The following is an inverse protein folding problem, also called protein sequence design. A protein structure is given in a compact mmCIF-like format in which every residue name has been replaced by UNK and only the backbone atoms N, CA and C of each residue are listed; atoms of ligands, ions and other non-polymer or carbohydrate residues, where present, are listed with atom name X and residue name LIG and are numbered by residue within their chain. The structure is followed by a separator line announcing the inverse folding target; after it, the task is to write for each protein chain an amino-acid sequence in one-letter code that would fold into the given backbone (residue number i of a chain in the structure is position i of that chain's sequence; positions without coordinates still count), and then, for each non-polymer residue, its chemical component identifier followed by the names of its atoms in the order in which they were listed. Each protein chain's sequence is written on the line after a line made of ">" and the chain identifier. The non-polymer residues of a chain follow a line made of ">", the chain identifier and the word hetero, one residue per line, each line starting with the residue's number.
data_IF_390803623194
#
_entry.id   IF_390803623194
#
_cell.length_a   1.000
_cell.length_b   1.000
_cell.length_c   1.000
_cell.angle_alpha   90.00
_cell.angle_beta   90.00
_cell.angle_gamma   90.00
#
_symmetry.space_group_name_H-M   'P 1'
#
loop_
_entity.id
_entity.type
_entity.pdbx_description
1 polymer ?
#
# COMPACT_ATOMS: atom_id res chain seq x y z
N UNK A 1 28.18 -3.90 -13.63
CA UNK A 1 28.69 -2.48 -13.04
C UNK A 1 27.37 -1.29 -12.31
N UNK A 2 27.31 -1.47 -10.85
CA UNK A 2 25.73 -0.36 -10.86
C UNK A 2 26.27 1.20 -10.86
N UNK A 3 24.92 2.14 -10.95
CA UNK A 3 25.25 3.18 -10.81
C UNK A 3 26.08 3.75 -9.62
N UNK A 4 26.11 3.29 -8.37
CA UNK A 4 26.97 2.96 -6.94
C UNK A 4 28.47 2.79 -7.53
N UNK A 5 28.58 2.01 -7.89
CA UNK A 5 30.19 1.79 -8.68
C UNK A 5 30.79 2.36 -9.50
N UNK A 6 29.66 2.92 -10.18
CA UNK A 6 30.22 4.31 -11.53
C UNK A 6 30.36 5.32 -10.56
N UNK A 7 29.85 6.16 -10.15
CA UNK A 7 29.24 7.01 -9.05
C UNK A 7 30.98 7.09 -8.07
N UNK A 8 31.16 5.79 -7.38
CA UNK A 8 32.16 5.64 -6.36
C UNK A 8 33.51 6.07 -7.41
N UNK A 9 34.00 5.19 -8.50
CA UNK A 9 34.91 5.40 -9.14
C UNK A 9 35.24 6.94 -9.94
N UNK A 10 34.33 7.93 -10.08
CA UNK A 10 34.24 8.60 -10.35
C UNK A 10 35.04 9.97 -9.79
N UNK A 11 36.26 10.76 -10.44
CA UNK A 11 36.99 11.57 -9.17
C UNK A 11 36.25 12.85 -8.87
N UNK A 12 34.95 12.75 -9.33
CA UNK A 12 34.41 13.73 -9.22
C UNK A 12 33.44 13.39 -7.46
N UNK A 13 33.87 12.46 -7.13
CA UNK A 13 33.08 12.03 -6.06
C UNK A 13 32.70 12.84 -4.68
N UNK A 14 33.73 13.33 -4.52
CA UNK A 14 33.55 14.40 -3.27
C UNK A 14 32.51 15.63 -3.37
N UNK A 15 32.46 15.66 -5.19
CA UNK A 15 31.69 16.93 -4.90
C UNK A 15 30.26 16.36 -5.38
N UNK A 16 30.09 14.99 -6.54
CA UNK A 16 28.68 14.82 -6.36
C UNK A 16 27.94 13.91 -4.42
N UNK A 17 28.88 13.47 -3.76
CA UNK A 17 29.04 13.76 -2.11
C UNK A 17 28.07 14.96 -1.32
N UNK A 18 28.63 15.89 -1.67
CA UNK A 18 28.37 16.98 -1.54
C UNK A 18 26.92 17.91 -1.64
N UNK A 19 26.66 17.68 -3.08
CA UNK A 19 25.41 17.79 -4.19
C UNK A 19 24.53 17.05 -3.30
N UNK A 20 24.63 15.73 -3.67
CA UNK A 20 23.37 14.77 -3.09
C UNK A 20 23.33 14.68 -1.55
N UNK A 21 24.16 15.15 -0.40
CA UNK A 21 24.00 15.10 0.75
C UNK A 21 22.61 16.48 0.53
N UNK A 22 23.23 17.95 -0.12
CA UNK A 22 22.17 19.06 0.17
C UNK A 22 21.09 18.75 -0.43
N UNK A 23 21.35 18.18 -1.29
CA UNK A 23 19.25 17.66 -2.37
C UNK A 23 18.86 16.64 -1.72
N UNK A 24 19.47 15.65 -0.75
CA UNK A 24 18.77 15.08 0.45
C UNK A 24 18.25 16.03 1.43
N UNK A 25 19.17 16.78 2.07
CA UNK A 25 18.54 17.54 3.23
C UNK A 25 17.90 18.45 3.37
N UNK A 26 17.78 19.26 1.40
CA UNK A 26 16.53 19.97 1.32
C UNK A 26 15.24 18.80 1.34
N UNK A 27 15.04 18.00 0.68
CA UNK A 27 14.43 16.79 0.68
C UNK A 27 13.64 16.56 2.06
N UNK A 28 14.46 16.56 2.72
CA UNK A 28 14.10 16.13 4.24
C UNK A 28 13.24 17.35 4.87
N UNK A 29 13.60 18.91 4.55
CA UNK A 29 13.21 19.91 4.87
C UNK A 29 11.75 20.23 4.92
N UNK A 30 11.87 19.63 3.11
CA UNK A 30 10.18 19.97 2.07
C UNK A 30 9.65 19.02 3.23
N UNK A 31 9.90 17.49 3.28
CA UNK A 31 9.02 16.49 3.54
C UNK A 31 8.41 16.86 5.19
N UNK A 32 9.43 17.73 5.98
CA UNK A 32 9.50 18.23 7.47
C UNK A 32 8.12 19.08 7.49
N UNK A 33 8.07 19.90 6.37
CA UNK A 33 7.49 21.10 6.41
C UNK A 33 6.08 20.55 5.48
N UNK A 34 5.97 19.65 4.88
CA UNK A 34 4.90 18.86 4.18
C UNK A 34 3.71 18.16 5.50
N UNK A 35 4.48 17.43 6.36
CA UNK A 35 3.97 17.17 7.55
C UNK A 35 2.65 18.27 8.21
N UNK A 36 3.65 19.39 8.47
CA UNK A 36 3.23 20.47 9.53
C UNK A 36 2.13 20.89 8.88
N UNK A 37 1.52 21.16 7.57
CA UNK A 37 0.94 21.45 6.35
C UNK A 37 -0.42 21.01 5.72
N UNK A 38 -0.19 19.67 5.86
CA UNK A 38 -1.13 18.88 5.81
C UNK A 38 -2.38 18.28 7.01
N UNK A 39 -3.11 18.62 6.53
CA UNK A 39 -4.37 18.20 7.70
C UNK A 39 -5.27 16.94 7.25
N UNK A 40 -6.33 16.45 8.16
CA UNK A 40 -6.77 15.16 7.93
C UNK A 40 -7.46 15.47 6.69
N UNK A 41 -7.79 16.15 6.22
CA UNK A 41 -8.83 16.45 4.95
C UNK A 41 -8.00 16.35 3.87
N UNK A 42 -7.08 16.62 3.64
CA UNK A 42 -6.40 15.95 2.69
C UNK A 42 -6.15 14.64 2.13
N UNK A 43 -5.90 14.32 0.87
CA UNK A 43 -5.63 13.22 0.20
C UNK A 43 -4.50 13.30 -0.28
N UNK A 44 -3.48 13.42 0.23
CA UNK A 44 -2.06 13.65 -0.32
C UNK A 44 -1.03 12.80 0.00
N UNK A 45 0.03 12.66 -0.89
CA UNK A 45 1.09 11.54 -0.35
C UNK A 45 2.51 12.46 -0.94
N UNK A 46 3.56 11.89 -0.25
CA UNK A 46 5.10 12.47 -0.53
C UNK A 46 5.92 11.75 -1.13
N UNK A 47 6.17 11.99 -2.25
CA UNK A 47 6.77 11.17 -3.63
C UNK A 47 7.78 11.45 -3.93
N UNK A 48 8.86 11.10 -4.25
CA UNK A 48 9.95 11.32 -4.28
C UNK A 48 10.37 12.69 -4.88
N UNK A 49 10.30 13.53 -3.25
CA UNK A 49 10.55 14.81 -2.59
C UNK A 49 9.60 15.89 -2.88
N UNK A 50 8.24 15.75 -3.52
CA UNK A 50 7.07 16.56 -4.09
C UNK A 50 5.78 15.79 -3.04
N UNK A 51 5.22 16.59 -2.61
CA UNK A 51 3.47 16.46 -2.34
C UNK A 51 2.75 16.69 -3.89
N UNK A 52 2.09 15.10 -3.88
CA UNK A 52 1.31 14.62 -4.72
C UNK A 52 -0.53 14.47 -4.36
N UNK A 53 -1.39 15.65 -5.17
CA UNK A 53 -2.48 15.76 -4.29
C UNK A 53 -3.61 14.71 -5.54
N UNK A 54 -4.18 14.17 -4.28
CA UNK A 54 -5.42 12.77 -5.21
C UNK A 54 -6.71 13.48 -5.81
N UNK A 55 -6.99 13.96 -6.83
CA UNK A 55 -8.23 14.01 -7.05
C UNK A 55 -9.32 12.78 -6.46
N UNK A 56 -10.75 13.07 -5.91
CA UNK A 56 -11.57 12.18 -5.80
C UNK A 56 -11.88 11.17 -6.47
N UNK A 57 -12.25 9.68 -5.71
CA UNK A 57 -12.20 8.50 -6.98
C UNK A 57 -13.67 8.28 -7.29
N UNK A 58 -13.16 7.58 -8.50
CA UNK A 58 -15.28 7.36 -9.17
C UNK A 58 -15.57 6.07 -8.46
N UNK A 59 -16.95 6.36 -8.06
CA UNK A 59 -17.72 5.49 -7.64
C UNK A 59 -17.30 3.73 -7.79
N UNK A 60 -16.74 3.59 -9.01
CA UNK A 60 -16.61 1.89 -8.76
C UNK A 60 -14.98 1.69 -8.02
N UNK A 61 -14.35 2.54 -8.30
CA UNK A 61 -13.45 2.65 -7.04
C UNK A 61 -13.76 2.19 -5.00
N UNK A 62 -14.30 3.49 -5.36
CA UNK A 62 -15.23 3.23 -4.14
C UNK A 62 -15.72 2.05 -3.78
N UNK A 63 -16.39 1.46 -4.67
CA UNK A 63 -17.44 0.24 -4.33
C UNK A 63 -16.49 -0.91 -3.88
N UNK A 64 -15.09 -0.99 -4.67
CA UNK A 64 -14.12 -2.31 -4.61
C UNK A 64 -13.67 -2.15 -3.45
N UNK A 65 -13.08 -0.78 -2.87
CA UNK A 65 -12.82 -0.71 -1.63
C UNK A 65 -13.97 -1.21 -0.53
N UNK A 66 -15.18 -0.84 -0.49
CA UNK A 66 -15.86 -1.41 0.48
C UNK A 66 -16.41 -2.89 0.67
N UNK A 67 -16.29 -3.19 -0.78
CA UNK A 67 -15.97 -5.16 -0.67
C UNK A 67 -15.47 -5.37 0.05
N UNK A 68 -13.93 -4.84 -0.68
CA UNK A 68 -12.53 -5.45 -0.30
C UNK A 68 -12.22 -5.16 1.62
N UNK A 69 -12.94 -4.21 2.08
CA UNK A 69 -12.87 -3.75 3.13
C UNK A 69 -13.75 -4.18 4.40
N UNK A 70 -15.08 -4.60 3.85
CA UNK A 70 -15.93 -5.53 4.46
C UNK A 70 -15.24 -6.85 4.53
N UNK A 71 -14.71 -7.69 3.85
CA UNK A 71 -14.59 -9.01 3.95
C UNK A 71 -13.32 -9.42 4.47
N UNK A 72 -12.14 -8.27 4.53
CA UNK A 72 -10.90 -8.41 5.26
C UNK A 72 -10.79 -7.59 6.53
N UNK A 73 -11.68 -6.79 7.13
CA UNK A 73 -11.93 -6.39 8.26
C UNK A 73 -12.45 -7.36 9.15
N UNK A 74 -13.78 -7.87 8.54
CA UNK A 74 -14.72 -9.07 9.51
C UNK A 74 -13.93 -9.67 9.61
N UNK A 75 -12.99 -10.68 8.95
CA UNK A 75 -12.64 -11.30 8.80
C UNK A 75 -11.11 -11.69 9.98
N UNK A 76 -10.57 -10.51 9.80
CA UNK A 76 -9.20 -10.11 10.60
C UNK A 76 -9.69 -10.17 12.29
N UNK A 77 -10.67 -9.03 12.40
CA UNK A 77 -11.73 -8.92 13.72
C UNK A 77 -11.98 -10.11 14.27
N UNK A 78 -12.64 -11.11 13.67
CA UNK A 78 -12.96 -12.19 14.25
C UNK A 78 -12.12 -13.32 14.73
N UNK A 79 -10.77 -12.87 13.74
CA UNK A 79 -10.01 -14.05 14.24
C UNK A 79 -8.40 -13.28 15.27
N UNK A 80 -9.21 -12.55 15.52
CA UNK A 80 -8.23 -11.76 16.69
C UNK A 80 -6.69 -11.27 15.84
N UNK A 81 -6.74 -11.22 14.15
CA UNK A 81 -5.53 -11.46 13.79
C UNK A 81 -4.57 -9.64 13.46
N UNK A 82 -5.43 -8.84 13.99
CA UNK A 82 -4.67 -7.61 13.66
C UNK A 82 -5.98 -6.51 13.21
N UNK A 83 -5.20 -5.46 12.27
CA UNK A 83 -6.14 -4.79 12.14
C UNK A 83 -6.18 -4.06 10.88
N UNK A 84 -7.58 -3.82 9.81
CA UNK A 84 -7.41 -3.20 8.62
C UNK A 84 -7.48 -1.84 8.88
N UNK A 85 -6.83 -1.17 8.16
CA UNK A 85 -7.16 0.48 7.89
C UNK A 85 -7.42 0.78 6.98
N UNK A 86 -7.99 1.70 6.41
CA UNK A 86 -8.21 2.20 4.95
C UNK A 86 -8.81 4.25 4.63
N UNK A 87 -8.01 4.38 3.62
CA UNK A 87 -7.85 5.51 3.74
C UNK A 87 -6.96 5.96 4.56
N UNK A 88 -6.57 7.47 4.21
CA UNK A 88 -5.73 8.73 4.74
C UNK A 88 -4.21 7.79 5.83
N UNK A 89 -4.57 6.67 6.18
CA UNK A 89 -3.13 6.28 7.20
C UNK A 89 -1.89 6.42 6.19
N UNK A 90 -1.31 7.43 7.06
CA UNK A 90 -0.14 7.72 6.16
C UNK A 90 0.91 6.93 6.60
N UNK A 91 1.35 5.90 5.85
CA UNK A 91 2.81 5.27 5.82
C UNK A 91 3.85 5.98 5.93
N UNK A 92 4.85 6.07 6.23
CA UNK A 92 6.44 7.00 6.66
C UNK A 92 7.13 5.22 5.85
N UNK A 93 8.07 5.98 4.49
CA UNK A 93 8.85 4.84 3.90
C UNK A 93 10.16 5.78 4.26
N UNK A 94 11.33 4.99 3.63
CA UNK A 94 12.94 5.64 3.89
C UNK A 94 12.60 6.87 3.41
N UNK A 95 11.82 6.90 1.79
CA UNK A 95 12.12 8.43 1.02
C UNK A 95 10.99 9.04 0.75
N UNK A 96 9.76 8.53 1.04
CA UNK A 96 8.25 8.43 0.17
C UNK A 96 7.27 8.12 1.63
N UNK A 97 6.37 8.84 1.44
CA UNK A 97 4.75 8.87 2.38
C UNK A 97 3.65 8.60 1.50
N UNK A 98 3.10 7.54 1.87
CA UNK A 98 1.75 7.37 0.66
C UNK A 98 0.70 6.56 1.84
N UNK A 99 -0.48 6.95 1.04
CA UNK A 99 -2.25 6.66 1.95
C UNK A 99 -2.28 5.46 1.05
N UNK A 100 -1.96 4.04 1.44
CA UNK A 100 -3.06 3.23 0.85
C UNK A 100 -4.06 3.52 0.92
N UNK A 101 -4.85 2.55 -0.18
CA UNK A 101 -6.17 2.53 -0.17
C UNK A 101 -6.64 1.41 0.78
N UNK A 102 -5.75 0.61 1.22
CA UNK A 102 -6.25 -0.49 2.21
C UNK A 102 -4.86 -1.28 3.04
N UNK A 103 -4.59 -1.45 4.44
CA UNK A 103 -3.56 -2.04 5.00
C UNK A 103 -3.96 -2.88 6.23
N UNK A 104 -3.30 -3.47 6.29
CA UNK A 104 -3.06 -4.58 7.25
C UNK A 104 -1.60 -4.37 8.08
N UNK A 105 -1.86 -4.24 9.43
CA UNK A 105 -0.88 -4.57 10.15
C UNK A 105 -1.74 -6.07 11.46
N UNK A 106 -0.20 -6.87 11.82
CA UNK A 106 -0.23 -7.68 12.45
C UNK A 106 -1.17 -6.74 14.03
N UNK A 107 -1.91 -8.17 14.37
CA UNK A 107 -1.86 -7.67 15.90
C UNK A 107 -0.56 -7.39 17.16
N UNK A 108 0.13 -8.14 16.70
CA UNK A 108 1.51 -7.47 17.87
C UNK A 108 2.13 -5.77 17.29
N UNK A 109 1.78 -5.82 16.31
CA UNK A 109 2.23 -4.65 15.15
C UNK A 109 1.37 -3.15 16.18
N UNK A 110 -0.38 -3.61 15.66
CA UNK A 110 -0.95 -2.75 16.19
C UNK A 110 -1.03 -2.33 17.21
N UNK A 111 -1.23 -3.01 18.34
CA UNK A 111 -0.68 -2.99 19.37
C UNK A 111 0.17 -2.14 20.17
N UNK A 112 1.30 -1.41 19.50
CA UNK A 112 2.30 -0.89 19.66
C UNK A 112 2.03 0.70 19.19
N UNK A 113 0.78 0.99 18.37
CA UNK A 113 0.52 2.23 17.79
C UNK A 113 -0.22 2.94 18.84
N UNK A 114 -0.24 4.23 19.01
CA UNK A 114 -0.78 5.21 19.69
C UNK A 114 -2.17 5.82 19.17
N UNK A 115 -3.27 6.52 20.11
CA UNK A 115 -4.38 7.05 19.16
C UNK A 115 -3.98 7.90 18.60
N UNK A 116 -3.19 9.22 18.94
CA UNK A 116 -2.52 10.31 17.66
C UNK A 116 -1.76 9.92 16.86
N UNK A 117 -1.18 8.62 16.93
CA UNK A 117 -0.23 8.37 15.67
C UNK A 117 -0.07 8.95 14.04
N UNK A 118 0.24 9.59 13.52
CA UNK A 118 0.10 10.12 12.37
C UNK A 118 0.81 9.54 11.32
N UNK A 119 2.15 9.11 11.54
CA UNK A 119 2.71 8.16 10.65
C UNK A 119 3.08 6.84 11.50
N UNK A 120 2.77 5.80 9.89
CA UNK A 120 2.96 4.70 10.39
C UNK A 120 4.03 4.05 9.69
N UNK A 121 4.78 3.25 10.18
CA UNK A 121 6.14 1.98 9.51
C UNK A 121 5.19 1.10 8.23
N UNK A 122 5.86 0.94 7.29
CA UNK A 122 6.08 -0.37 6.66
C UNK A 122 4.84 -1.35 7.23
N UNK A 123 3.62 -1.76 6.60
CA UNK A 123 2.67 -2.39 6.66
C UNK A 123 3.13 -3.88 6.24
N UNK A 124 1.96 -4.75 6.86
CA UNK A 124 2.42 -6.45 6.71
C UNK A 124 1.72 -6.41 5.13
N UNK A 125 0.55 -5.80 4.84
CA UNK A 125 -0.25 -6.12 3.84
C UNK A 125 -0.68 -4.76 3.13
N UNK A 126 -0.87 -4.85 1.47
CA UNK A 126 -1.69 -3.38 1.42
C UNK A 126 -2.21 -3.81 -0.36
N UNK A 127 -3.53 -3.41 -0.12
CA UNK A 127 -4.25 -3.11 -1.05
C UNK A 127 -4.35 -1.81 -2.36
N UNK A 128 -3.30 -1.81 -3.31
CA UNK A 128 -4.27 -0.33 -3.96
C UNK A 128 -4.88 -0.80 -4.76
N UNK A 129 -6.10 0.06 -5.40
CA UNK A 129 -6.85 -0.08 -5.85
C UNK A 129 -7.10 0.82 -7.25
N UNK A 130 -6.73 0.26 -8.60
CA UNK A 130 -6.24 0.79 -9.47
C UNK A 130 -7.51 2.43 -10.03
N UNK A 131 -7.29 3.66 -10.05
CA UNK A 131 -7.40 4.78 -10.58
C UNK A 131 -7.06 4.58 -12.31
N UNK A 132 -7.50 5.68 -13.18
CA UNK A 132 -6.93 6.32 -14.16
C UNK A 132 -5.26 7.07 -14.24
N UNK A 133 -5.69 8.03 -12.64
CA UNK A 133 -4.79 9.20 -12.08
C UNK A 133 -3.44 8.31 -11.06
N UNK A 134 -3.72 7.36 -10.79
CA UNK A 134 -2.78 6.71 -9.98
C UNK A 134 -2.44 5.47 -10.22
N UNK A 135 -2.68 4.97 -10.93
CA UNK A 135 -2.36 3.17 -11.64
C UNK A 135 -1.25 3.25 -12.29
N UNK A 136 0.04 4.23 -12.64
CA UNK A 136 1.27 4.30 -13.32
C UNK A 136 1.73 4.73 -11.66
N UNK A 137 1.44 5.26 -10.28
CA UNK A 137 2.34 5.22 -9.20
C UNK A 137 2.27 3.68 -8.28
N UNK A 138 1.03 3.20 -8.61
CA UNK A 138 0.69 2.14 -8.01
C UNK A 138 1.25 1.01 -8.49
N UNK A 139 1.72 0.73 -10.04
CA UNK A 139 2.62 -0.23 -10.70
C UNK A 139 3.94 0.38 -10.70
N UNK A 140 4.35 1.17 -10.16
CA UNK A 140 5.70 1.76 -10.39
C UNK A 140 6.57 2.34 -9.19
N UNK A 141 6.53 3.51 -8.77
CA UNK A 141 7.19 3.71 -7.30
C UNK A 141 6.57 3.40 -6.37
N UNK A 142 5.49 2.82 -5.99
CA UNK A 142 4.88 2.52 -4.73
C UNK A 142 5.28 0.72 -4.84
N UNK A 143 5.24 0.45 -5.97
CA UNK A 143 5.59 -0.78 -6.30
C UNK A 143 6.75 -1.43 -6.01
N UNK A 144 7.64 -0.68 -6.27
CA UNK A 144 9.26 -0.59 -6.21
C UNK A 144 9.78 -0.63 -4.60
N UNK A 145 8.75 0.77 -3.69
CA UNK A 145 9.38 1.00 -2.90
C UNK A 145 8.25 0.05 -1.51
N UNK A 146 7.57 -0.40 -1.98
CA UNK A 146 6.32 -1.40 -0.81
C UNK A 146 7.58 -2.64 -0.93
N UNK A 147 8.43 -3.31 -2.01
CA UNK A 147 8.86 -4.31 -2.45
C UNK A 147 10.38 -3.67 -1.94
N UNK A 148 11.14 -2.63 -1.32
CA UNK A 148 12.21 -2.36 -0.85
C UNK A 148 11.94 -2.46 0.59
N UNK A 149 10.92 -1.92 1.02
CA UNK A 149 10.45 -2.08 2.52
C UNK A 149 9.87 -3.34 2.87
N UNK A 150 9.95 -4.49 2.77
CA UNK A 150 9.59 -5.69 2.77
C UNK A 150 8.21 -5.69 2.91
N UNK A 151 7.66 -5.42 2.36
CA UNK A 151 5.85 -5.46 2.92
C UNK A 151 5.53 -6.81 2.07
N UNK A 152 4.91 -7.53 2.80
CA UNK A 152 4.94 -9.08 2.34
C UNK A 152 4.20 -9.62 1.34
N UNK A 153 2.75 -9.35 1.16
CA UNK A 153 2.00 -9.08 0.16
C UNK A 153 1.53 -7.45 -0.26
N UNK A 154 0.93 -7.35 -1.46
CA UNK A 154 0.85 -6.52 -2.38
C UNK A 154 -0.44 -6.95 -3.02
N UNK A 155 -1.47 -6.64 -3.21
CA UNK A 155 -2.54 -6.16 -4.29
C UNK A 155 -3.02 -5.06 -5.16
N UNK A 156 -2.79 -5.55 -6.37
CA UNK A 156 -3.29 -4.53 -7.03
C UNK A 156 -4.93 -4.73 -7.75
N UNK A 157 -5.79 -4.28 -7.32
CA UNK A 157 -7.21 -4.29 -7.85
C UNK A 157 -7.86 -3.28 -8.81
N UNK A 158 -7.97 -3.79 -9.95
CA UNK A 158 -8.35 -3.39 -11.03
C UNK A 158 -10.39 -3.37 -11.38
N UNK A 159 -10.50 -2.04 -10.85
CA UNK A 159 -12.43 -2.44 -10.74
C UNK A 159 -12.99 -2.26 -12.41
N UNK A 160 -11.97 -1.69 -13.57
CA UNK A 160 -12.61 -1.33 -14.77
C UNK A 160 -12.26 -3.18 -15.24
N UNK A 161 -11.36 -4.08 -14.94
CA UNK A 161 -11.25 -5.08 -15.70
C UNK A 161 -12.32 -5.86 -14.40
N UNK A 162 -12.13 -5.61 -13.48
CA UNK A 162 -12.67 -6.51 -12.28
C UNK A 162 -11.01 -7.91 -12.40
N UNK A 163 -10.10 -7.42 -12.32
CA UNK A 163 -8.85 -8.32 -11.56
C UNK A 163 -8.47 -7.70 -10.71
N UNK A 164 -8.28 -9.24 -9.38
CA UNK A 164 -6.83 -8.60 -8.70
C UNK A 164 -5.96 -9.43 -8.95
N UNK A 165 -4.73 -8.71 -8.67
CA UNK A 165 -3.18 -8.69 -8.75
C UNK A 165 -2.84 -9.01 -7.50
N UNK A 166 -2.05 -10.53 -7.02
CA UNK A 166 -1.65 -10.63 -5.21
C UNK A 166 0.37 -10.79 -6.42
N UNK A 167 0.77 -10.01 -5.41
CA UNK A 167 2.44 -9.94 -5.39
C UNK A 167 2.70 -10.14 -3.69
N UNK A 168 3.70 -11.76 -4.21
CA UNK A 168 4.25 -11.58 -2.77
C UNK A 168 5.93 -11.53 -2.79
N UNK A 169 6.41 -10.85 -1.78
CA UNK A 169 7.54 -11.00 -1.35
C UNK A 169 8.36 -12.32 -1.09
N UNK A 170 9.26 -12.67 -2.35
CA UNK A 170 10.38 -13.58 -2.22
C UNK A 170 11.38 -12.79 -2.57
N UNK A 171 12.61 -13.42 -1.40
CA UNK A 171 13.92 -13.59 -2.00
C UNK A 171 14.04 -11.83 -2.19
N UNK A 172 13.04 -10.69 -1.08
CA UNK A 172 13.34 -9.24 -1.24
C UNK A 172 12.72 -8.71 -2.76
N UNK A 173 12.53 -9.33 -3.54
CA UNK A 173 11.32 -9.30 -4.78
C UNK A 173 9.85 -9.85 -5.05
N UNK A 174 8.98 -8.64 -5.52
CA UNK A 174 7.54 -9.35 -5.85
C UNK A 174 7.69 -10.06 -6.74
N UNK A 175 6.91 -11.26 -6.67
CA UNK A 175 6.12 -12.30 -7.53
C UNK A 175 5.18 -12.19 -7.43
N UNK A 176 4.40 -12.01 -9.12
CA UNK A 176 3.12 -12.42 -9.24
C UNK A 176 2.67 -13.87 -8.93
N UNK A 177 1.97 -13.83 -7.89
CA UNK A 177 0.56 -15.26 -7.39
C UNK A 177 -0.41 -15.14 -8.07
N UNK A 178 -1.23 -14.69 -8.33
CA UNK A 178 -2.21 -14.89 -9.10
C UNK A 178 -2.61 -13.26 -10.10
N UNK A 179 -3.09 -13.38 -11.08
CA UNK A 179 -3.56 -12.32 -12.17
C UNK A 179 -4.80 -12.80 -12.42
N UNK A 180 -6.13 -12.53 -11.85
CA UNK A 180 -7.31 -13.25 -12.46
C UNK A 180 -8.66 -12.20 -12.09
N UNK A 181 -9.64 -12.83 -12.76
CA UNK A 181 -10.95 -12.22 -12.58
C UNK A 181 -12.15 -12.81 -12.22
N UNK A 182 -11.53 -14.20 -11.84
CA UNK A 182 -12.80 -15.35 -11.60
C UNK A 182 -11.89 -16.18 -10.50
N UNK A 183 -12.49 -17.06 -9.77
CA UNK A 183 -11.89 -18.09 -8.84
C UNK A 183 -11.94 -17.34 -7.45
N UNK A 184 -10.52 -17.94 -6.44
CA UNK A 184 -10.44 -17.67 -5.56
C UNK A 184 -9.23 -16.96 -5.37
N UNK A 185 -8.91 -16.13 -4.06
CA UNK A 185 -7.66 -15.37 -3.71
C UNK A 185 -7.68 -15.56 -2.68
N UNK A 186 -6.48 -16.03 -2.00
CA UNK A 186 -5.98 -16.33 -0.41
C UNK A 186 -4.70 -15.39 0.12
N UNK A 187 -5.05 -15.12 1.33
CA UNK A 187 -4.01 -13.97 1.39
C UNK A 187 -2.92 -15.08 2.17
N UNK A 188 -1.80 -14.89 1.96
CA UNK A 188 -0.08 -15.11 2.43
C UNK A 188 -0.11 -14.47 3.41
N UNK A 189 -0.28 -13.05 4.02
CA UNK A 189 -0.16 -12.81 5.06
C UNK A 189 -1.28 -12.73 6.21
N UNK A 190 -2.78 -12.71 5.44
CA UNK A 190 -3.91 -12.49 6.88
C UNK A 190 -3.87 -13.99 6.58
N UNK A 191 -3.84 -14.79 7.47
CA UNK A 191 -3.03 -16.17 7.51
C UNK A 191 -5.38 -16.85 7.41
N UNK A 192 -5.09 -17.94 6.81
CA UNK A 192 -6.56 -18.55 6.51
C UNK A 192 -7.59 -17.48 6.04
N UNK A 193 -7.13 -16.25 5.36
CA UNK A 193 -8.21 -15.38 4.63
C UNK A 193 -8.41 -15.89 3.31
N UNK A 194 -9.82 -16.34 2.62
CA UNK A 194 -10.02 -16.51 1.54
C UNK A 194 -10.94 -16.13 1.11
N UNK A 195 -11.14 -15.42 -0.34
CA UNK A 195 -12.53 -14.63 -0.46
C UNK A 195 -12.45 -15.60 -2.34
N UNK A 196 -13.71 -15.26 -3.08
CA UNK A 196 -14.05 -15.66 -4.33
C UNK A 196 -13.54 -14.40 -4.89
N UNK A 197 -12.76 -14.18 -6.22
CA UNK A 197 -12.38 -12.60 -6.56
C UNK A 197 -13.47 -11.82 -6.88
N UNK A 198 -14.44 -12.67 -7.50
CA UNK A 198 -15.93 -11.65 -7.76
C UNK A 198 -16.16 -10.81 -6.47
N UNK A 199 -16.06 -11.51 -5.53
CA UNK A 199 -16.64 -11.40 -4.40
C UNK A 199 -15.64 -9.22 -4.12
N UNK A 200 -14.89 -8.84 -4.66
CA UNK A 200 -14.17 -7.36 -4.86
C UNK A 200 -15.34 -7.02 -5.70
N UNK A 201 -15.88 -7.40 -6.28
CA UNK A 201 -16.42 -6.42 -7.39
C UNK A 201 -18.18 -6.24 -7.86
N UNK A 202 -18.38 -7.55 -6.32
CA UNK A 202 -20.26 -7.54 -6.91
C UNK A 202 -20.46 -7.73 -5.59
N UNK A 203 -21.92 -7.02 -5.30
CA UNK A 203 -22.31 -7.24 -4.37
C UNK A 203 -22.62 -8.27 -3.41
N UNK A 204 -23.58 -9.13 -4.70
CA UNK A 204 -24.23 -10.69 -4.31
C UNK A 204 -22.89 -11.42 -4.03
N UNK A 205 -22.02 -11.44 -4.55
CA UNK A 205 -21.06 -12.09 -4.19
C UNK A 205 -20.42 -12.26 -3.39
N UNK A 206 -19.58 -10.71 -3.00
CA UNK A 206 -19.52 -10.31 -1.51
C UNK A 206 -20.40 -10.81 -0.15
N UNK A 207 -21.78 -10.14 -0.44
CA UNK A 207 -22.59 -10.80 0.77
C UNK A 207 -22.27 -12.52 0.99
N UNK A 208 -22.49 -13.08 0.26
CA UNK A 208 -22.24 -14.65 0.23
C UNK A 208 -20.77 -15.30 0.89
N UNK A 209 -20.17 -14.61 0.46
CA UNK A 209 -18.55 -14.68 1.14
C UNK A 209 -18.28 -14.00 2.61
N UNK A 210 -19.16 -12.81 2.72
CA UNK A 210 -19.51 -12.33 4.25
C UNK A 210 -20.08 -13.24 4.70
N UNK A 211 -21.45 -14.28 4.64
CA UNK A 211 -22.23 -15.14 5.22
C UNK A 211 -21.24 -16.46 5.33
N UNK A 212 -20.24 -16.64 4.66
CA UNK A 212 -19.58 -18.07 4.66
C UNK A 212 -18.41 -17.54 5.41
N UNK A 213 -17.60 -16.67 5.62
CA UNK A 213 -16.52 -15.77 7.10
C UNK A 213 -17.60 -16.17 8.18
N UNK A 214 -18.59 -15.26 8.52
CA UNK A 214 -19.53 -15.40 9.35
C UNK A 214 -19.69 -16.90 10.26
N UNK A 215 -20.00 -17.44 8.91
CA UNK A 215 -20.68 -19.21 9.39
C UNK A 215 -19.56 -19.95 10.35
N UNK A 216 -18.24 -19.56 9.61
CA UNK A 216 -16.75 -20.77 9.92
C UNK A 216 -16.29 -20.62 11.28
#
# INVERSE_FOLDING_TARGET
>A
MTLVDQIFRSPQLPQILRELNSLWEKEQADRRAFYEQITENDKVEFINGQAVFHSPVKRKHSSALDFLQTLLSVYVRMNGLGRIYVEKLMIELSRNSFEPDLCFFTAHRDAQFDEEQMLFPAPDFIVEILSRKTEKYDRGIKFEDYEAHGIKEYWIVDPTHKTIEQYLLKNKRYELAVKSNDGYIESKVIKGFKMPIRAGFYERENLKALQEILTT
#
